data_IF_005579788372
#
_entry.id   IF_005579788372
#
_cell.length_a   1.000
_cell.length_b   1.000
_cell.length_c   1.000
_cell.angle_alpha   90.00
_cell.angle_beta   90.00
_cell.angle_gamma   90.00
#
_symmetry.space_group_name_H-M   'P 1'
#
loop_
_entity.id
_entity.type
_entity.pdbx_description
1 polymer ?
#
# COMPACT_ATOMS: atom_id res chain seq x y z
N UNK A 1 11.78 29.61 39.86
CA UNK A 1 12.27 29.86 40.60
C UNK A 1 12.75 28.23 41.27
N UNK A 2 13.93 27.77 41.66
CA UNK A 2 14.38 26.83 41.49
C UNK A 2 15.13 27.11 42.96
N UNK A 3 14.47 26.46 43.89
CA UNK A 3 15.17 26.68 45.52
C UNK A 3 15.85 24.73 46.15
N UNK A 4 17.11 25.06 46.23
CA UNK A 4 17.93 23.60 46.74
C UNK A 4 17.99 23.34 48.09
N UNK A 5 17.15 22.42 48.45
CA UNK A 5 17.51 21.89 49.53
C UNK A 5 17.48 20.19 49.37
N UNK A 6 18.36 20.16 50.59
CA UNK A 6 18.65 18.32 50.79
C UNK A 6 18.17 17.88 49.44
N UNK A 7 19.80 17.60 48.26
CA UNK A 7 20.20 16.68 47.65
C UNK A 7 19.32 16.34 46.06
N UNK A 8 17.28 16.38 46.79
CA UNK A 8 16.86 16.27 45.81
C UNK A 8 15.73 17.40 45.19
N UNK A 9 15.91 17.47 43.38
CA UNK A 9 15.22 18.54 42.83
C UNK A 9 13.72 18.52 42.89
N UNK A 10 12.85 19.02 43.29
CA UNK A 10 11.67 18.85 43.67
C UNK A 10 11.09 20.36 42.52
N UNK A 11 10.51 19.66 41.69
CA UNK A 11 9.63 20.86 40.79
C UNK A 11 8.23 20.95 41.01
N UNK A 12 8.66 22.26 41.97
CA UNK A 12 7.47 23.13 42.27
C UNK A 12 6.21 23.51 40.91
N UNK A 13 5.48 22.85 40.38
CA UNK A 13 4.33 23.08 39.49
C UNK A 13 3.48 24.08 39.89
N UNK A 14 3.78 25.66 39.61
CA UNK A 14 2.74 26.23 39.64
C UNK A 14 2.34 26.05 38.57
N UNK A 15 0.44 25.97 39.34
CA UNK A 15 -0.12 25.81 38.72
C UNK A 15 -1.14 26.80 37.67
N UNK A 16 -1.03 26.65 36.52
CA UNK A 16 -2.43 26.94 35.52
C UNK A 16 -2.81 26.21 34.93
N UNK A 17 -4.20 26.82 35.67
CA UNK A 17 -5.31 25.27 34.97
C UNK A 17 -6.06 26.18 33.99
N UNK A 18 -6.04 25.27 32.83
CA UNK A 18 -6.11 25.53 32.01
C UNK A 18 -7.93 25.34 31.97
N UNK A 19 -8.54 26.25 31.35
CA UNK A 19 -9.99 26.10 31.26
C UNK A 19 -10.66 24.94 30.36
N UNK A 20 -11.72 23.96 30.51
CA UNK A 20 -12.11 22.89 29.49
C UNK A 20 -12.82 23.44 28.52
N UNK A 21 -12.02 23.05 27.47
CA UNK A 21 -11.71 23.24 26.19
C UNK A 21 -13.56 22.84 25.72
N UNK A 22 -14.97 23.51 26.31
CA UNK A 22 -16.33 23.35 25.66
C UNK A 22 -16.18 22.85 24.17
N UNK A 23 -16.20 21.60 24.17
CA UNK A 23 -16.56 20.74 22.45
C UNK A 23 -17.87 21.23 21.76
N UNK A 24 -18.25 22.13 21.18
CA UNK A 24 -19.15 22.69 20.53
C UNK A 24 -20.05 21.63 19.91
N UNK A 25 -20.96 21.09 19.91
CA UNK A 25 -21.40 19.86 19.17
C UNK A 25 -22.43 20.63 17.97
N UNK A 26 -21.82 21.29 16.73
CA UNK A 26 -22.53 21.83 15.77
C UNK A 26 -22.81 20.92 15.33
N UNK A 27 -24.20 20.91 15.28
CA UNK A 27 -24.97 19.59 14.67
C UNK A 27 -25.72 20.43 13.13
N UNK A 28 -24.39 19.86 12.18
CA UNK A 28 -24.53 19.83 10.60
C UNK A 28 -25.23 18.24 10.84
N UNK A 29 -26.83 18.25 10.55
CA UNK A 29 -27.33 17.26 10.22
C UNK A 29 -27.66 17.24 8.35
N UNK A 30 -26.61 16.67 8.23
CA UNK A 30 -26.75 16.51 6.76
C UNK A 30 -27.66 15.03 6.32
N UNK A 31 -28.58 15.08 5.27
CA UNK A 31 -29.61 14.22 5.32
C UNK A 31 -29.15 13.30 4.51
N UNK A 32 -28.57 12.14 5.19
CA UNK A 32 -27.92 10.59 4.69
C UNK A 32 -29.34 9.92 3.87
N UNK A 33 -29.98 10.67 3.85
CA UNK A 33 -31.58 9.85 3.31
C UNK A 33 -31.92 10.02 1.94
N UNK A 34 -31.33 9.70 0.57
CA UNK A 34 -31.14 10.22 -0.58
C UNK A 34 -29.94 9.78 -0.92
N UNK A 35 -28.95 8.70 -0.78
CA UNK A 35 -28.23 7.80 -1.34
C UNK A 35 -28.42 6.46 -0.88
N UNK A 36 -30.02 5.93 -1.24
CA UNK A 36 -30.39 4.53 -0.99
C UNK A 36 -30.14 4.21 -2.56
N UNK A 37 -29.53 4.21 -3.25
CA UNK A 37 -28.76 3.51 -4.88
C UNK A 37 -28.78 1.89 -4.39
N UNK A 38 -29.16 0.98 -4.70
CA UNK A 38 -28.96 -0.37 -4.67
C UNK A 38 -28.19 -0.65 -4.43
N UNK A 39 -26.77 -0.47 -4.38
CA UNK A 39 -25.25 -0.51 -4.78
C UNK A 39 -24.07 -1.04 -3.13
N UNK A 40 -24.34 -2.21 -2.41
CA UNK A 40 -22.92 -2.28 -2.91
C UNK A 40 -22.56 -3.81 -3.09
N UNK A 41 -22.74 -4.74 -3.78
CA UNK A 41 -21.65 -5.81 -3.45
C UNK A 41 -20.26 -5.57 -3.03
N UNK A 42 -20.04 -6.32 -2.19
CA UNK A 42 -18.28 -5.96 -1.96
C UNK A 42 -17.72 -5.56 -3.30
N UNK A 43 -17.28 -4.11 -3.16
CA UNK A 43 -16.32 -3.56 -4.01
C UNK A 43 -15.22 -4.13 -3.86
N UNK A 44 -14.66 -5.02 -5.16
CA UNK A 44 -13.04 -5.76 -5.32
C UNK A 44 -12.66 -4.32 -6.12
N UNK A 45 -11.54 -4.41 -6.29
CA UNK A 45 -11.00 -3.69 -7.22
C UNK A 45 -11.04 -4.02 -8.49
N UNK A 46 -11.25 -2.84 -9.57
CA UNK A 46 -11.54 -3.15 -10.87
C UNK A 46 -10.13 -3.63 -11.73
N UNK A 47 -10.31 -3.99 -12.79
CA UNK A 47 -9.02 -4.00 -13.82
C UNK A 47 -8.73 -3.18 -14.95
N UNK A 48 -7.74 -3.23 -15.56
CA UNK A 48 -7.65 -1.58 -16.51
C UNK A 48 -8.86 -2.22 -17.94
N UNK A 49 -9.43 -3.46 -18.23
CA UNK A 49 -9.93 -3.71 -18.67
C UNK A 49 -11.08 -4.08 -18.19
N UNK A 50 -12.45 -4.11 -18.42
CA UNK A 50 -13.60 -4.67 -17.63
C UNK A 50 -13.57 -6.24 -17.98
N UNK A 51 -13.18 -6.89 -19.11
CA UNK A 51 -12.88 -8.01 -19.31
C UNK A 51 -11.79 -9.16 -18.40
N UNK A 52 -11.13 -8.25 -17.91
CA UNK A 52 -10.15 -9.19 -17.01
C UNK A 52 -10.21 -8.75 -15.73
N UNK A 53 -11.82 -8.20 -15.12
CA UNK A 53 -12.09 -8.07 -13.40
C UNK A 53 -12.48 -8.96 -13.08
N UNK A 54 -13.09 -9.86 -13.73
CA UNK A 54 -13.60 -11.53 -12.89
C UNK A 54 -12.04 -12.26 -12.76
N UNK A 55 -10.72 -11.98 -13.75
CA UNK A 55 -9.62 -12.91 -13.59
C UNK A 55 -8.82 -12.45 -12.75
N UNK A 56 -9.02 -11.31 -12.43
CA UNK A 56 -8.29 -10.06 -11.37
C UNK A 56 -8.92 -10.61 -9.95
N UNK A 57 -10.04 -10.48 -10.03
CA UNK A 57 -10.90 -11.16 -8.57
C UNK A 57 -10.06 -11.93 -8.13
N UNK A 58 -10.12 -13.40 -8.82
CA UNK A 58 -9.88 -14.76 -8.72
C UNK A 58 -8.34 -14.37 -8.28
N UNK A 59 -7.46 -13.88 -9.13
CA UNK A 59 -6.15 -14.03 -8.76
C UNK A 59 -6.05 -13.36 -7.19
N UNK A 60 -6.60 -12.02 -7.00
CA UNK A 60 -5.72 -11.14 -6.03
C UNK A 60 -6.70 -12.51 -4.91
N UNK A 61 -7.90 -12.86 -4.69
CA UNK A 61 -8.19 -13.85 -3.83
C UNK A 61 -7.11 -14.61 -3.59
N UNK A 62 -6.81 -15.71 -4.85
CA UNK A 62 -5.66 -16.40 -4.22
C UNK A 62 -4.45 -16.01 -3.62
N UNK A 63 -3.71 -14.76 -4.04
CA UNK A 63 -3.12 -14.12 -4.05
C UNK A 63 -2.25 -13.67 -3.00
N UNK A 64 -3.65 -13.15 -1.84
CA UNK A 64 -3.58 -12.78 -0.29
C UNK A 64 -3.75 -13.84 0.21
N UNK A 65 -4.34 -14.99 0.26
CA UNK A 65 -4.14 -16.12 0.87
C UNK A 65 -3.00 -16.94 1.11
N UNK A 66 -2.20 -17.25 -0.29
CA UNK A 66 -0.86 -17.12 -0.36
C UNK A 66 -0.12 -16.25 0.44
N UNK A 67 -0.39 -14.97 -0.01
CA UNK A 67 0.91 -13.95 0.95
C UNK A 67 0.70 -14.07 2.06
N UNK A 68 -0.60 -14.04 2.98
CA UNK A 68 -0.30 -13.67 4.34
C UNK A 68 0.51 -15.23 5.07
N UNK A 69 0.60 -16.01 4.41
CA UNK A 69 1.15 -17.02 4.65
C UNK A 69 3.05 -17.00 4.21
N UNK A 70 3.07 -16.24 2.95
CA UNK A 70 4.32 -16.07 3.10
C UNK A 70 5.27 -15.03 3.90
N UNK A 71 4.26 -13.91 4.69
CA UNK A 71 4.81 -12.78 5.49
C UNK A 71 5.18 -13.59 7.19
N UNK A 72 4.76 -15.01 7.53
CA UNK A 72 5.00 -15.16 8.58
C UNK A 72 7.05 -15.49 8.96
N UNK A 73 7.56 -15.59 8.00
CA UNK A 73 9.11 -15.86 8.38
C UNK A 73 9.87 -14.47 8.54
N UNK A 74 9.16 -13.27 7.34
CA UNK A 74 9.61 -12.26 7.93
C UNK A 74 9.01 -11.61 8.91
N UNK A 75 7.57 -12.05 9.50
CA UNK A 75 7.23 -11.26 11.16
C UNK A 75 8.19 -12.09 12.20
N UNK A 76 8.49 -13.31 12.03
CA UNK A 76 9.42 -14.00 13.15
C UNK A 76 10.75 -13.61 12.94
N UNK A 77 11.09 -12.91 13.48
CA UNK A 77 12.48 -12.28 13.43
C UNK A 77 13.90 -13.20 13.56
N UNK A 78 15.03 -13.05 12.23
CA UNK A 78 16.34 -13.30 12.39
C UNK A 78 16.09 -14.90 11.57
N UNK A 79 15.93 -15.20 10.57
CA UNK A 79 16.40 -16.17 9.76
C UNK A 79 17.36 -15.67 8.76
N UNK A 80 19.02 -16.45 8.43
CA UNK A 80 20.30 -16.13 7.89
C UNK A 80 19.46 -16.27 6.11
N UNK A 81 20.00 -15.47 5.45
CA UNK A 81 19.94 -15.10 3.81
C UNK A 81 19.15 -16.88 3.37
N UNK A 82 20.15 -17.64 3.54
CA UNK A 82 20.30 -18.79 3.01
C UNK A 82 18.39 -19.53 3.46
N UNK A 83 18.43 -19.23 4.52
CA UNK A 83 17.27 -19.50 4.48
C UNK A 83 15.94 -18.82 4.64
N UNK A 84 16.03 -17.62 4.35
CA UNK A 84 14.97 -17.20 3.32
C UNK A 84 14.88 -16.90 1.77
N UNK A 85 16.22 -17.60 1.48
CA UNK A 85 15.76 -18.01 0.29
C UNK A 85 15.20 -19.02 -0.45
N UNK A 86 15.86 -20.10 0.62
CA UNK A 86 15.19 -21.07 0.36
C UNK A 86 13.35 -21.65 0.69
N UNK A 87 12.98 -20.85 2.06
CA UNK A 87 11.44 -20.00 2.20
C UNK A 87 11.07 -19.75 0.86
N UNK A 88 11.77 -18.63 0.22
CA UNK A 88 10.93 -17.92 -0.66
C UNK A 88 10.66 -18.63 -2.40
N UNK A 89 11.89 -19.60 -2.31
CA UNK A 89 11.63 -20.72 -3.62
C UNK A 89 10.65 -21.31 -3.18
N UNK A 90 10.63 -22.30 -2.24
CA UNK A 90 9.33 -23.22 -1.79
C UNK A 90 7.71 -22.49 -1.38
N UNK A 91 8.02 -21.09 -1.17
CA UNK A 91 6.16 -20.54 -1.44
C UNK A 91 6.40 -20.39 -2.89
N UNK A 92 7.44 -19.61 -3.70
CA UNK A 92 6.86 -19.49 -5.17
C UNK A 92 6.66 -20.70 -5.76
N UNK A 93 6.99 -22.10 -5.53
CA UNK A 93 6.73 -23.51 -6.25
C UNK A 93 5.31 -23.58 -6.02
N UNK A 94 4.86 -23.25 -3.96
CA UNK A 94 3.71 -23.44 -3.74
C UNK A 94 2.68 -22.30 -4.61
N UNK A 95 3.31 -20.96 -4.75
CA UNK A 95 2.10 -20.04 -5.70
C UNK A 95 2.19 -20.56 -6.97
N UNK A 96 2.86 -21.09 -7.69
CA UNK A 96 3.14 -21.92 -9.18
C UNK A 96 1.98 -22.73 -9.26
N UNK A 97 1.95 -23.79 -7.97
CA UNK A 97 0.90 -24.61 -8.61
C UNK A 97 -0.37 -24.35 -8.00
N UNK A 98 -0.65 -23.54 -6.76
CA UNK A 98 -1.98 -22.84 -6.77
C UNK A 98 -2.67 -21.82 -7.70
N UNK A 99 -1.82 -20.95 -7.54
CA UNK A 99 -2.06 -19.59 -8.42
C UNK A 99 -1.26 -19.42 -9.72
N UNK A 100 -0.44 -20.16 -9.95
CA UNK A 100 -0.13 -19.46 -11.52
C UNK A 100 -0.72 -19.62 -12.42
N UNK A 101 -1.51 -20.78 -12.31
CA UNK A 101 -2.56 -21.07 -13.70
C UNK A 101 -3.15 -19.62 -13.92
N UNK A 102 -4.39 -19.04 -12.51
CA UNK A 102 -4.91 -18.60 -12.44
C UNK A 102 -3.94 -16.78 -12.85
N UNK A 103 -2.72 -16.85 -12.56
CA UNK A 103 -2.02 -15.50 -12.68
C UNK A 103 -1.91 -15.51 -14.43
N UNK A 104 -1.07 -16.53 -14.84
CA UNK A 104 -1.26 -16.31 -16.67
C UNK A 104 -2.55 -16.21 -17.00
N UNK A 105 -3.68 -16.61 -16.93
CA UNK A 105 -4.85 -16.00 -17.60
C UNK A 105 -5.16 -14.40 -17.55
N UNK A 106 -4.76 -14.19 -15.94
CA UNK A 106 -4.98 -12.59 -15.77
C UNK A 106 -4.10 -11.76 -16.48
N UNK A 107 -2.69 -11.98 -16.04
CA UNK A 107 -1.50 -11.60 -16.90
C UNK A 107 -1.72 -11.24 -18.17
N UNK A 108 -2.06 -12.44 -19.01
CA UNK A 108 -2.36 -12.36 -20.32
C UNK A 108 -3.50 -11.18 -21.21
N UNK A 109 -4.65 -11.27 -20.11
CA UNK A 109 -5.85 -10.31 -20.49
C UNK A 109 -5.06 -9.30 -20.22
N UNK A 110 -4.61 -9.27 -19.60
CA UNK A 110 -3.50 -7.36 -18.80
C UNK A 110 -3.28 -7.16 -20.06
N UNK A 111 -2.33 -7.28 -20.42
CA UNK A 111 -0.70 -7.38 -21.48
C UNK A 111 -1.60 -6.82 -22.75
N UNK A 112 -2.52 -7.82 -23.38
CA UNK A 112 -3.21 -7.00 -24.28
C UNK A 112 -4.13 -5.47 -23.86
N UNK A 113 -4.56 -5.41 -23.27
CA UNK A 113 -5.01 -4.13 -22.21
C UNK A 113 -4.10 -2.81 -22.74
N UNK A 114 -2.94 -3.06 -22.18
CA UNK A 114 -1.86 -2.82 -22.06
C UNK A 114 -1.48 -2.27 -23.05
N UNK A 115 -0.87 -2.80 -24.19
CA UNK A 115 -0.60 -2.44 -25.10
C UNK A 115 -1.49 -1.60 -26.32
N UNK A 116 -3.60 -2.12 -25.86
CA UNK A 116 -3.98 -1.44 -27.01
C UNK A 116 -4.18 0.13 -26.34
N UNK A 117 -3.63 0.64 -24.96
CA UNK A 117 -3.45 1.69 -24.75
C UNK A 117 -2.35 2.08 -24.87
N UNK A 118 -0.98 1.84 -25.43
CA UNK A 118 0.08 2.08 -25.70
C UNK A 118 0.97 2.10 -24.67
N UNK A 119 0.64 1.79 -23.61
CA UNK A 119 1.65 1.84 -21.98
C UNK A 119 2.43 0.84 -21.95
N UNK A 120 2.61 0.09 -23.28
CA UNK A 120 3.89 -0.93 -22.69
C UNK A 120 5.03 -0.22 -22.69
N UNK A 121 5.36 0.76 -23.73
CA UNK A 121 6.73 1.73 -23.81
C UNK A 121 7.16 1.96 -22.39
N UNK A 122 6.23 2.80 -21.92
CA UNK A 122 6.43 3.39 -20.17
C UNK A 122 6.31 2.47 -19.39
N UNK A 123 5.47 1.22 -19.21
CA UNK A 123 5.67 0.16 -18.26
C UNK A 123 6.94 -0.62 -18.30
N UNK A 124 7.56 -0.92 -19.74
CA UNK A 124 8.77 -1.42 -19.97
C UNK A 124 9.92 -0.78 -19.27
N UNK A 125 10.17 0.73 -19.62
CA UNK A 125 11.37 1.81 -19.00
C UNK A 125 11.28 1.71 -17.35
N UNK A 126 9.52 1.61 -16.87
CA UNK A 126 9.89 1.75 -15.66
C UNK A 126 9.92 0.60 -15.19
N UNK A 127 10.02 -0.59 -15.53
CA UNK A 127 10.47 -1.43 -14.99
C UNK A 127 11.91 -2.22 -14.92
N UNK A 128 12.37 -1.40 -15.60
CA UNK A 128 13.77 -1.67 -16.35
C UNK A 128 14.88 -0.97 -14.62
N UNK A 129 14.04 0.28 -14.66
CA UNK A 129 14.41 1.32 -13.70
C UNK A 129 14.43 0.97 -12.07
N UNK A 130 15.60 0.47 -11.39
CA UNK A 130 16.13 -0.22 -10.32
C UNK A 130 16.17 1.13 -9.03
N UNK A 131 14.71 1.89 -8.60
CA UNK A 131 14.71 2.88 -8.08
C UNK A 131 15.56 2.25 -6.18
N UNK A 132 15.43 1.11 -5.75
CA UNK A 132 16.14 1.08 -4.74
C UNK A 132 17.28 1.03 -4.62
N UNK A 133 18.16 1.13 -5.50
CA UNK A 133 19.64 0.35 -5.55
C UNK A 133 20.33 2.41 -6.33
N UNK A 134 19.78 2.33 -7.69
CA UNK A 134 20.22 3.28 -8.49
C UNK A 134 19.62 5.07 -7.61
N UNK A 135 20.62 5.80 -7.79
CA UNK A 135 19.90 7.14 -7.15
C UNK A 135 19.45 7.79 -8.30
N UNK A 136 18.31 8.25 -7.55
CA UNK A 136 17.07 9.20 -8.68
C UNK A 136 17.85 10.38 -9.57
N UNK A 137 17.34 10.06 -10.47
CA UNK A 137 18.18 11.45 -11.31
C UNK A 137 17.60 12.54 -11.17
N UNK A 138 18.06 13.91 -11.07
CA UNK A 138 17.39 15.06 -11.19
C UNK A 138 16.50 15.31 -12.18
N UNK A 139 15.54 16.08 -11.04
CA UNK A 139 14.20 16.29 -12.27
C UNK A 139 14.92 16.94 -13.59
N UNK A 140 14.31 16.24 -14.62
CA UNK A 140 14.01 17.58 -16.20
C UNK A 140 14.51 18.92 -15.88
N UNK A 141 15.12 19.62 -15.87
CA UNK A 141 15.49 20.97 -15.73
C UNK A 141 14.38 21.47 -16.72
N UNK A 142 13.20 22.55 -16.05
CA UNK A 142 11.79 22.99 -16.92
C UNK A 142 12.49 23.74 -18.28
N UNK A 143 12.17 23.95 -19.41
CA UNK A 143 12.66 24.84 -20.17
C UNK A 143 12.27 26.37 -19.71
N UNK A 144 13.42 27.16 -19.54
CA UNK A 144 13.44 28.81 -19.00
C UNK A 144 12.72 29.56 -20.07
N UNK A 145 11.28 29.59 -20.10
CA UNK A 145 11.27 30.74 -21.22
C UNK A 145 12.08 31.85 -20.97
N UNK A 146 12.74 32.33 -21.51
CA UNK A 146 13.16 33.32 -21.81
C UNK A 146 11.96 34.47 -22.30
N UNK A 147 11.88 35.35 -21.89
CA UNK A 147 11.18 36.43 -22.08
C UNK A 147 12.07 37.91 -22.84
#
# INVERSE_FOLDING_TARGET
MIVKVGGSYLRVWLGVQAPPLTFSKSAHAENVSDFASPRSNSVMSQSLSPECTPLKQKYDSCFNSWFEGYLEPAVAAGQSPETRAAYSKKKADEFNQKCGKVWEEYKSCIQVAVKNRGLDALLQQAREENPLVDPIPPPPSQPTKSS
#
